data_IF_707566817839
#
_entry.id   IF_707566817839
#
_cell.length_a   1.000
_cell.length_b   1.000
_cell.length_c   1.000
_cell.angle_alpha   90.00
_cell.angle_beta   90.00
_cell.angle_gamma   90.00
#
_symmetry.space_group_name_H-M   'P 1'
#
loop_
_entity.id
_entity.type
_entity.pdbx_description
1 polymer ?
#
# COMPACT_ATOMS: atom_id res chain seq x y z
N UNK A 1 -1.13 11.57 -35.14
CA UNK A 1 -0.35 11.41 -34.19
C UNK A 1 -0.72 10.24 -33.45
N UNK A 2 0.08 9.23 -32.94
CA UNK A 2 -0.15 9.27 -31.75
C UNK A 2 -0.07 9.45 -30.21
N UNK A 3 -1.07 9.64 -29.50
CA UNK A 3 -0.36 10.32 -28.16
C UNK A 3 0.47 9.35 -27.41
N UNK A 4 1.33 10.15 -26.47
CA UNK A 4 1.96 9.61 -25.82
C UNK A 4 2.05 10.22 -24.27
N UNK A 5 2.53 9.51 -23.58
CA UNK A 5 2.07 9.83 -21.92
C UNK A 5 3.52 8.70 -21.07
N UNK A 6 4.18 9.69 -20.10
CA UNK A 6 5.01 9.12 -19.46
C UNK A 6 4.44 9.01 -18.08
N UNK A 7 4.32 7.89 -17.12
CA UNK A 7 3.74 8.10 -16.09
C UNK A 7 5.41 7.67 -15.10
N UNK A 8 5.47 8.38 -13.79
CA UNK A 8 6.22 8.14 -12.67
C UNK A 8 5.72 7.62 -11.91
N UNK A 9 6.30 6.31 -11.54
CA UNK A 9 5.95 5.29 -10.10
C UNK A 9 5.09 4.21 -11.01
N UNK A 10 5.49 2.63 -10.52
CA UNK A 10 5.10 1.41 -11.31
C UNK A 10 4.12 0.93 -10.47
N UNK A 11 3.89 1.56 -8.96
CA UNK A 11 2.69 1.43 -8.33
C UNK A 11 1.73 1.20 -9.08
N UNK A 12 0.53 0.76 -8.17
CA UNK A 12 -1.02 0.34 -8.30
C UNK A 12 -1.09 1.37 -8.72
N UNK A 13 -1.20 2.86 -8.53
CA UNK A 13 -1.57 3.96 -8.98
C UNK A 13 -1.09 4.46 -10.81
N UNK A 14 0.30 4.23 -10.38
CA UNK A 14 0.97 4.06 -11.69
C UNK A 14 0.55 2.77 -12.81
N UNK A 15 0.02 2.30 -12.57
CA UNK A 15 -0.32 0.84 -13.66
C UNK A 15 -1.16 1.28 -13.75
N UNK A 16 -2.47 1.52 -12.60
CA UNK A 16 -3.67 2.01 -13.21
C UNK A 16 -3.64 3.61 -14.54
N UNK A 17 -3.10 4.26 -14.35
CA UNK A 17 -2.85 5.32 -15.40
C UNK A 17 -2.54 5.11 -16.38
N UNK A 18 -1.34 4.20 -16.67
CA UNK A 18 -0.70 3.49 -17.58
C UNK A 18 -1.86 2.85 -18.51
N UNK A 19 -2.71 1.85 -17.71
CA UNK A 19 -3.66 1.21 -18.35
C UNK A 19 -4.54 1.74 -19.10
N UNK A 20 -5.31 3.30 -17.79
CA UNK A 20 -6.54 3.41 -18.68
C UNK A 20 -5.95 4.15 -19.69
N UNK A 21 -4.77 5.21 -19.80
CA UNK A 21 -4.34 5.85 -21.05
C UNK A 21 -4.49 4.76 -22.26
N UNK A 22 -3.61 3.56 -22.02
CA UNK A 22 -3.66 2.91 -23.31
C UNK A 22 -5.04 2.15 -23.82
N UNK A 23 -5.90 1.93 -22.74
CA UNK A 23 -7.11 1.61 -23.05
C UNK A 23 -8.18 2.79 -23.91
N UNK A 24 -7.55 4.11 -23.78
CA UNK A 24 -7.96 5.53 -24.58
C UNK A 24 -6.94 5.26 -25.87
N UNK A 25 -6.31 4.72 -26.27
CA UNK A 25 -4.70 4.44 -27.39
C UNK A 25 -3.68 5.35 -27.27
N UNK A 26 -3.33 5.78 -26.33
CA UNK A 26 -2.02 6.28 -26.06
C UNK A 26 -0.87 5.63 -25.62
N UNK A 27 0.19 5.53 -26.66
CA UNK A 27 1.31 4.68 -26.00
C UNK A 27 2.06 5.38 -24.99
N UNK A 28 2.00 4.41 -23.74
CA UNK A 28 2.50 5.25 -22.14
C UNK A 28 3.73 4.47 -22.00
N UNK A 29 4.89 4.78 -21.31
CA UNK A 29 5.95 4.63 -20.99
C UNK A 29 5.54 4.73 -19.21
N UNK A 30 6.31 3.45 -18.34
CA UNK A 30 5.99 3.41 -16.84
C UNK A 30 7.49 3.79 -16.45
N UNK A 31 8.00 4.67 -15.70
CA UNK A 31 9.09 4.72 -15.06
C UNK A 31 9.52 4.58 -13.51
N UNK A 32 9.91 2.99 -13.17
CA UNK A 32 10.03 3.15 -12.05
C UNK A 32 11.47 3.46 -10.80
N UNK A 33 11.77 3.79 -10.57
CA UNK A 33 12.52 3.96 -9.05
C UNK A 33 13.53 2.79 -8.70
N UNK A 34 12.57 1.82 -8.38
CA UNK A 34 13.27 0.45 -7.64
C UNK A 34 13.80 -0.19 -9.37
N UNK A 35 14.83 -0.65 -9.21
CA UNK A 35 16.18 -1.26 -10.00
C UNK A 35 15.03 -3.16 -10.22
N UNK A 36 14.30 -3.44 -9.43
CA UNK A 36 13.67 -4.66 -9.23
C UNK A 36 12.06 -4.20 -9.45
N UNK A 37 11.45 -5.30 -9.49
CA UNK A 37 9.99 -5.12 -9.69
C UNK A 37 9.54 -5.09 -8.04
N UNK A 38 8.18 -4.39 -7.73
CA UNK A 38 7.53 -4.24 -6.83
C UNK A 38 6.93 -5.40 -5.85
N UNK A 39 7.15 -6.90 -6.68
CA UNK A 39 6.59 -7.72 -5.55
C UNK A 39 6.97 -7.78 -4.27
N UNK A 40 6.15 -8.38 -3.50
CA UNK A 40 6.08 -9.31 -2.29
C UNK A 40 6.20 -8.12 -1.46
N UNK A 41 5.69 -6.61 -1.94
CA UNK A 41 5.80 -5.56 -0.57
C UNK A 41 4.34 -4.79 -0.05
N UNK A 42 3.36 -6.43 0.13
CA UNK A 42 2.06 -5.81 0.27
C UNK A 42 1.25 -6.41 1.44
N UNK A 43 0.58 -5.18 2.36
CA UNK A 43 0.09 -5.89 2.76
C UNK A 43 -1.57 -6.30 2.47
N UNK A 44 -3.10 -6.48 2.96
CA UNK A 44 -4.02 -6.94 2.53
C UNK A 44 -4.46 -5.28 2.21
N UNK A 45 -5.23 -5.56 1.02
CA UNK A 45 -6.25 -4.84 0.64
C UNK A 45 -7.73 -5.01 0.76
N UNK A 46 -8.50 -4.07 1.10
CA UNK A 46 -9.60 -4.59 1.11
C UNK A 46 -10.63 -4.03 0.31
N UNK A 47 -10.98 -5.08 -1.09
CA UNK A 47 -11.83 -4.54 -2.71
C UNK A 47 -13.13 -3.73 -1.92
N UNK A 48 -13.98 -2.55 -3.11
CA UNK A 48 -14.87 -2.57 -3.06
C UNK A 48 -15.24 -2.66 -4.66
N UNK A 49 -16.74 -2.28 -5.04
CA UNK A 49 -17.43 -2.50 -6.57
C UNK A 49 -16.50 -1.59 -6.99
N UNK A 50 -15.84 -0.23 -6.64
CA UNK A 50 -15.36 0.28 -7.61
C UNK A 50 -13.89 0.19 -8.27
N UNK A 51 -13.22 -0.62 -7.16
CA UNK A 51 -12.06 -1.00 -6.90
C UNK A 51 -12.08 -2.31 -8.34
N UNK A 52 -13.32 -2.95 -8.09
CA UNK A 52 -13.69 -4.44 -9.20
C UNK A 52 -13.76 -3.88 -10.58
N UNK A 53 -14.73 -2.32 -10.86
CA UNK A 53 -14.88 -2.13 -11.91
C UNK A 53 -13.90 -1.25 -12.79
N UNK A 54 -12.66 -0.63 -12.17
CA UNK A 54 -11.85 -0.12 -12.04
C UNK A 54 -10.73 -1.47 -12.49
N UNK A 55 -10.52 -2.49 -12.34
CA UNK A 55 -9.48 -3.49 -13.05
C UNK A 55 -10.62 -4.08 -13.96
N UNK A 56 -11.54 -4.67 -13.86
CA UNK A 56 -12.00 -4.76 -15.30
C UNK A 56 -11.90 -3.94 -17.01
N UNK A 57 -12.97 -2.72 -16.05
CA UNK A 57 -12.46 -1.37 -17.34
C UNK A 57 -11.44 -1.20 -17.67
N UNK A 58 -10.02 -1.21 -17.24
CA UNK A 58 -8.86 -1.25 -17.87
C UNK A 58 -8.30 -2.70 -18.29
N UNK A 59 -9.21 -3.75 -18.52
CA UNK A 59 -8.87 -5.64 -18.72
C UNK A 59 -8.47 -5.96 -18.29
N UNK A 60 -8.13 -5.70 -16.52
CA UNK A 60 -6.63 -6.38 -15.77
C UNK A 60 -7.71 -7.34 -15.40
N UNK A 61 -8.87 -8.04 -15.46
CA UNK A 61 -9.65 -8.88 -15.01
C UNK A 61 -9.55 -8.74 -12.87
N UNK A 62 -10.44 -9.55 -12.61
CA UNK A 62 -10.69 -10.21 -11.23
C UNK A 62 -10.66 -11.43 -10.90
N UNK A 63 -10.26 -12.75 -11.53
CA UNK A 63 -10.22 -14.31 -11.61
C UNK A 63 -9.03 -14.49 -10.68
N UNK A 64 -9.83 -15.00 -9.15
CA UNK A 64 -8.98 -15.59 -8.10
C UNK A 64 -8.20 -14.05 -7.44
N UNK A 65 -8.76 -13.00 -7.74
CA UNK A 65 -8.50 -11.75 -6.92
C UNK A 65 -8.22 -11.55 -5.42
N UNK A 66 -9.32 -12.66 -4.52
CA UNK A 66 -8.58 -12.89 -2.72
C UNK A 66 -9.42 -13.89 -2.28
N UNK A 67 -9.42 -13.76 -0.94
CA UNK A 67 -9.96 -14.66 -0.19
C UNK A 67 -11.40 -14.03 0.08
N UNK A 68 -12.55 -14.57 0.45
CA UNK A 68 -13.73 -14.55 0.71
C UNK A 68 -14.22 -14.47 1.84
N UNK A 69 -14.98 -13.40 2.60
CA UNK A 69 -15.63 -13.25 4.10
C UNK A 69 -16.73 -12.89 3.51
N UNK A 70 -17.30 -13.85 4.66
CA UNK A 70 -18.63 -13.56 4.63
C UNK A 70 -19.20 -12.53 5.66
N UNK A 71 -18.70 -12.67 6.73
CA UNK A 71 -19.14 -11.31 7.72
C UNK A 71 -18.16 -10.23 8.40
N UNK A 72 -18.11 -8.79 8.81
CA UNK A 72 -18.22 -8.34 9.35
C UNK A 72 -18.18 -8.70 10.75
N UNK A 73 -17.29 -8.64 11.83
CA UNK A 73 -17.68 -9.14 12.83
C UNK A 73 -16.54 -7.52 14.04
N UNK A 74 -17.17 -7.29 15.02
CA UNK A 74 -16.34 -6.98 15.79
C UNK A 74 -16.69 -7.40 17.50
N UNK A 75 -15.40 -7.54 18.15
CA UNK A 75 -14.60 -8.18 19.07
C UNK A 75 -14.51 -6.68 20.61
N UNK A 76 -14.64 -7.38 21.58
CA UNK A 76 -14.10 -7.10 22.44
C UNK A 76 -12.97 -7.01 23.40
N UNK A 77 -12.95 -6.99 24.89
CA UNK A 77 -11.73 -7.11 24.93
C UNK A 77 -11.42 -8.58 25.50
N UNK A 78 -12.55 -9.61 25.87
CA UNK A 78 -12.46 -10.41 26.16
C UNK A 78 -12.54 -11.80 25.30
N UNK A 79 -12.09 -11.18 23.77
CA UNK A 79 -12.16 -11.68 22.47
C UNK A 79 -13.55 -12.16 21.77
N UNK A 80 -14.59 -12.07 22.69
CA UNK A 80 -16.00 -12.29 22.48
C UNK A 80 -16.66 -11.55 20.77
N UNK A 81 -17.22 -11.95 20.07
CA UNK A 81 -17.76 -11.26 19.17
C UNK A 81 -19.37 -10.30 19.39
N UNK A 82 -18.96 -8.92 19.84
CA UNK A 82 -20.16 -8.45 20.06
C UNK A 82 -21.09 -7.64 19.46
N UNK A 83 -20.78 -8.03 17.82
CA UNK A 83 -21.44 -7.56 16.76
C UNK A 83 -21.26 -8.09 15.55
N UNK A 84 -22.07 -8.46 14.52
CA UNK A 84 -21.80 -9.19 13.50
C UNK A 84 -22.71 -8.34 12.72
N UNK A 85 -22.40 -8.66 11.24
CA UNK A 85 -23.01 -7.60 9.96
C UNK A 85 -22.91 -8.60 9.44
N UNK A 86 -23.45 -9.61 8.53
CA UNK A 86 -23.62 -10.39 7.15
C UNK A 86 -22.82 -9.53 6.30
N UNK A 87 -21.87 -9.81 5.45
CA UNK A 87 -21.39 -8.54 4.71
C UNK A 87 -20.66 -9.87 3.71
N UNK A 88 -20.88 -10.01 2.77
CA UNK A 88 -19.77 -10.78 1.28
C UNK A 88 -18.72 -9.74 0.88
N UNK A 89 -17.95 -9.86 1.22
CA UNK A 89 -16.35 -9.47 0.47
C UNK A 89 -15.16 -10.08 0.13
N UNK A 90 -15.14 -9.56 -1.06
CA UNK A 90 -13.45 -10.08 -1.40
C UNK A 90 -12.26 -9.51 -0.84
N UNK A 91 -11.55 -9.97 -0.07
CA UNK A 91 -10.24 -9.47 0.39
C UNK A 91 -9.09 -9.83 -0.13
N UNK A 92 -8.14 -8.87 -0.70
CA UNK A 92 -6.65 -9.19 -1.19
C UNK A 92 -5.64 -8.55 -0.94
N UNK A 93 -4.45 -8.84 -1.72
CA UNK A 93 -3.58 -8.17 -1.37
C UNK A 93 -3.02 -7.51 -2.39
N UNK A 94 -2.22 -6.27 -1.69
CA UNK A 94 -1.78 -5.49 -2.75
C UNK A 94 -0.35 -5.83 -3.90
N UNK A 95 0.04 -7.16 -3.51
CA UNK A 95 0.60 -8.05 -4.74
C UNK A 95 -0.32 -8.33 -5.64
N UNK A 96 -1.31 -8.63 -5.09
CA UNK A 96 -2.45 -8.99 -6.58
C UNK A 96 -2.55 -8.36 -7.28
N UNK A 97 -2.78 -6.98 -6.73
CA UNK A 97 -3.95 -6.31 -7.95
C UNK A 97 -2.10 -5.87 -8.56
N UNK A 98 -1.63 -5.31 -8.11
CA UNK A 98 -0.21 -5.18 -9.19
C UNK A 98 -0.24 -5.84 -10.21
N UNK A 99 -0.05 -7.03 -9.97
CA UNK A 99 0.44 -8.41 -10.73
C UNK A 99 -0.50 -8.58 -11.78
N UNK A 100 -1.82 -8.07 -11.25
CA UNK A 100 -3.34 -8.15 -12.35
C UNK A 100 -2.91 -7.08 -13.81
N UNK A 101 -2.43 -5.68 -12.91
CA UNK A 101 -2.27 -4.65 -13.39
C UNK A 101 -0.80 -4.30 -14.02
N UNK A 102 0.41 -5.46 -13.92
CA UNK A 102 1.21 -5.27 -14.58
C UNK A 102 1.50 -6.11 -15.87
N UNK A 103 0.59 -7.18 -15.54
CA UNK A 103 0.57 -8.17 -16.43
C UNK A 103 -0.58 -7.47 -18.20
N UNK A 104 -1.16 -6.34 -17.83
CA UNK A 104 -1.63 -5.79 -18.97
C UNK A 104 -0.67 -4.58 -19.59
N UNK A 105 0.55 -4.49 -18.65
CA UNK A 105 1.69 -3.41 -19.36
C UNK A 105 2.71 -4.20 -20.47
N UNK A 106 2.77 -4.13 -21.18
CA UNK A 106 4.22 -4.82 -21.98
C UNK A 106 5.65 -4.73 -21.27
N UNK A 107 6.35 -5.40 -21.62
CA UNK A 107 7.56 -5.09 -20.90
C UNK A 107 8.25 -4.29 -21.53
N UNK A 108 8.79 -3.84 -22.10
CA UNK A 108 8.82 -2.86 -23.39
C UNK A 108 8.58 -1.94 -22.94
N UNK A 109 7.50 -0.99 -22.33
CA UNK A 109 7.39 -0.15 -21.31
C UNK A 109 7.03 -0.18 -19.87
N UNK A 110 7.57 -1.07 -19.60
CA UNK A 110 8.27 -0.92 -17.99
C UNK A 110 9.65 -0.62 -17.73
N UNK A 111 9.79 0.65 -17.03
CA UNK A 111 11.76 0.76 -17.12
C UNK A 111 11.72 1.08 -15.86
N UNK A 112 12.36 -0.18 -15.07
CA UNK A 112 12.88 0.20 -13.57
C UNK A 112 14.31 0.75 -13.86
N UNK A 113 14.58 0.90 -12.12
CA UNK A 113 15.83 2.01 -12.04
C UNK A 113 15.95 3.24 -12.62
N UNK A 114 14.72 3.61 -13.10
CA UNK A 114 14.77 5.22 -13.48
C UNK A 114 14.24 6.38 -12.47
N UNK A 115 14.66 6.46 -11.43
CA UNK A 115 14.06 7.56 -10.62
C UNK A 115 14.18 8.97 -11.13
N UNK A 116 12.84 9.57 -10.93
CA UNK A 116 12.56 10.74 -11.52
C UNK A 116 13.41 12.30 -11.12
N UNK A 117 14.28 12.57 -11.67
CA UNK A 117 15.14 13.98 -11.06
C UNK A 117 14.31 15.54 -10.82
N UNK A 118 13.25 15.48 -11.74
CA UNK A 118 11.97 16.59 -12.48
C UNK A 118 11.86 16.42 -13.59
N UNK A 119 10.93 17.70 -14.28
CA UNK A 119 10.78 17.19 -15.50
C UNK A 119 10.53 19.06 -15.98
N UNK A 120 10.44 19.61 -17.44
CA UNK A 120 9.90 20.62 -17.90
C UNK A 120 9.00 20.79 -19.02
N UNK A 121 8.22 21.48 -19.09
CA UNK A 121 6.98 21.28 -19.68
C UNK A 121 7.01 22.61 -21.12
N UNK A 122 6.75 22.65 -22.24
CA UNK A 122 6.36 23.78 -23.03
C UNK A 122 4.84 23.31 -24.29
N UNK A 123 4.34 24.21 -25.36
CA UNK A 123 3.36 24.15 -26.14
C UNK A 123 3.86 22.29 -26.64
N UNK A 124 4.84 22.12 -26.81
CA UNK A 124 5.13 20.90 -27.83
C UNK A 124 5.04 19.23 -26.89
N UNK A 125 5.46 19.37 -25.78
CA UNK A 125 5.57 18.37 -24.49
C UNK A 125 5.91 18.83 -23.20
N UNK A 126 6.03 17.57 -22.94
CA UNK A 126 6.73 17.23 -21.47
C UNK A 126 8.02 16.77 -21.78
N UNK A 127 9.39 17.30 -20.72
CA UNK A 127 10.49 16.49 -21.48
C UNK A 127 10.26 16.41 -19.39
N UNK A 128 11.11 15.02 -18.96
CA UNK A 128 11.14 13.94 -17.94
C UNK A 128 12.80 13.74 -17.74
N UNK A 129 13.53 13.78 -16.49
CA UNK A 129 15.05 13.87 -16.51
C UNK A 129 14.99 13.19 -15.10
N UNK A 130 15.69 12.14 -15.59
CA UNK A 130 16.07 11.04 -14.44
C UNK A 130 17.40 11.00 -13.76
N UNK A 131 17.88 10.48 -12.67
CA UNK A 131 18.62 11.13 -11.75
C UNK A 131 20.20 10.36 -12.54
N UNK A 132 20.36 9.00 -13.46
CA UNK A 132 21.55 9.08 -14.14
C UNK A 132 21.46 9.56 -15.52
N UNK A 133 21.09 11.18 -15.61
CA UNK A 133 21.28 12.05 -16.76
C UNK A 133 20.51 11.90 -18.05
N UNK A 134 19.48 10.52 -18.17
CA UNK A 134 18.67 10.22 -19.16
C UNK A 134 17.64 10.70 -19.37
N UNK A 135 17.12 11.11 -20.32
CA UNK A 135 15.47 12.20 -20.90
C UNK A 135 14.61 11.97 -21.59
N UNK A 136 13.24 11.45 -21.00
CA UNK A 136 12.50 11.18 -21.93
C UNK A 136 10.94 11.84 -22.25
N UNK A 137 10.86 12.17 -23.56
CA UNK A 137 9.55 13.22 -23.77
C UNK A 137 8.22 12.59 -23.87
N UNK A 138 7.02 12.92 -24.00
CA UNK A 138 6.04 12.64 -24.24
C UNK A 138 4.83 13.78 -24.19
N UNK A 139 3.45 13.43 -24.68
CA UNK A 139 2.65 14.73 -24.63
C UNK A 139 2.19 15.40 -23.32
N UNK A 140 2.29 14.42 -22.50
CA UNK A 140 1.63 14.75 -20.82
C UNK A 140 2.55 13.92 -19.90
N UNK A 141 2.82 14.08 -18.82
CA UNK A 141 3.47 13.29 -17.80
C UNK A 141 1.98 12.97 -16.38
N UNK A 142 2.17 11.99 -16.05
CA UNK A 142 1.46 11.97 -14.63
C UNK A 142 2.22 11.59 -13.95
N UNK A 143 2.69 11.82 -12.82
CA UNK A 143 3.16 11.48 -11.01
C UNK A 143 2.37 10.72 -10.44
N UNK A 144 2.84 9.86 -10.08
CA UNK A 144 2.52 8.53 -9.55
C UNK A 144 3.47 8.16 -8.35
N UNK A 145 4.43 8.86 -8.62
CA UNK A 145 5.31 8.81 -7.49
C UNK A 145 5.28 8.92 -5.85
N UNK A 146 4.35 8.56 -5.57
CA UNK A 146 4.22 8.69 -3.86
C UNK A 146 4.48 9.48 -3.21
N UNK A 147 4.12 10.21 -2.01
CA UNK A 147 3.99 10.73 -0.85
C UNK A 147 5.17 11.70 -1.15
N UNK A 148 6.11 10.58 -1.29
CA UNK A 148 7.41 11.72 -1.77
C UNK A 148 7.65 12.01 -3.26
N UNK A 149 6.67 12.44 -3.79
CA UNK A 149 6.47 12.68 -5.05
C UNK A 149 7.85 13.77 -5.57
N UNK A 150 8.41 13.41 -6.43
CA UNK A 150 9.24 14.66 -6.85
C UNK A 150 8.15 15.43 -8.01
N UNK A 151 7.38 14.76 -8.74
CA UNK A 151 6.37 15.42 -9.79
C UNK A 151 5.74 16.80 -8.89
N UNK A 152 4.99 15.80 -7.70
CA UNK A 152 4.24 17.04 -6.94
C UNK A 152 5.10 18.26 -6.02
N UNK A 153 6.05 18.24 -5.93
CA UNK A 153 7.30 18.69 -5.23
C UNK A 153 7.81 20.31 -6.20
N UNK A 154 8.13 19.73 -7.32
CA UNK A 154 8.27 20.63 -8.50
C UNK A 154 6.96 21.34 -9.35
N UNK A 155 5.79 20.95 -9.02
CA UNK A 155 4.43 21.83 -9.27
C UNK A 155 3.79 22.38 -8.46
N UNK A 156 4.32 21.65 -7.08
CA UNK A 156 3.13 22.62 -5.54
C UNK A 156 4.30 22.42 -4.42
N UNK A 157 5.66 23.44 -4.65
CA UNK A 157 6.57 23.01 -4.01
C UNK A 157 6.46 23.80 -2.42
N UNK A 158 4.88 24.57 -2.14
CA UNK A 158 4.63 24.20 -0.95
C UNK A 158 3.43 23.68 -0.17
N UNK A 159 3.42 22.32 -0.81
CA UNK A 159 2.86 21.61 -0.40
C UNK A 159 3.98 20.45 0.18
N UNK A 160 3.68 19.76 1.69
CA UNK A 160 4.54 19.26 2.45
C UNK A 160 3.50 18.08 3.44
N UNK A 161 3.59 17.07 2.94
CA UNK A 161 3.17 16.09 3.74
C UNK A 161 3.07 16.03 5.13
N UNK A 162 2.49 16.17 6.14
CA UNK A 162 2.41 16.66 7.46
C UNK A 162 2.11 14.85 8.21
N UNK A 163 2.89 14.91 9.17
CA UNK A 163 2.70 14.22 10.03
C UNK A 163 0.86 13.66 10.82
N UNK A 164 0.29 12.57 10.67
CA UNK A 164 -1.19 12.61 11.24
C UNK A 164 -1.40 12.11 12.48
N UNK A 165 -0.24 11.85 13.16
CA UNK A 165 -0.15 11.41 14.50
C UNK A 165 -0.43 10.27 14.92
N UNK A 166 -0.17 8.82 13.95
CA UNK A 166 -0.52 8.01 14.43
C UNK A 166 0.62 6.91 13.35
N UNK A 167 0.75 5.41 13.68
CA UNK A 167 1.48 4.78 12.77
C UNK A 167 1.15 4.07 12.43
N UNK A 168 0.58 3.26 11.51
CA UNK A 168 0.04 1.66 10.87
C UNK A 168 0.85 0.68 11.65
N UNK A 169 0.83 -0.46 12.38
CA UNK A 169 1.05 -1.33 12.61
C UNK A 169 0.64 -2.60 11.94
N UNK A 170 1.94 -3.15 11.03
CA UNK A 170 1.41 -4.34 10.25
C UNK A 170 1.66 -5.23 10.14
N UNK A 171 1.24 -6.81 10.49
CA UNK A 171 1.94 -8.15 11.14
C UNK A 171 1.05 -8.77 9.85
N UNK A 172 1.87 -10.55 9.18
CA UNK A 172 1.31 -11.54 8.76
C UNK A 172 1.40 -12.64 9.30
N UNK A 173 0.55 -13.69 9.52
CA UNK A 173 0.39 -14.77 9.54
C UNK A 173 0.29 -15.77 9.24
N UNK A 174 0.69 -17.08 9.02
CA UNK A 174 0.53 -18.04 7.98
C UNK A 174 -0.73 -18.73 8.45
N UNK A 175 -1.89 -18.89 8.04
CA UNK A 175 -2.95 -19.92 8.52
C UNK A 175 -2.49 -21.12 9.03
N UNK A 176 -1.44 -21.87 8.50
CA UNK A 176 -0.93 -23.13 9.63
C UNK A 176 -0.16 -23.14 10.58
N UNK A 177 -0.18 -21.48 11.04
CA UNK A 177 0.58 -21.97 12.10
C UNK A 177 -0.55 -21.68 13.16
N UNK A 178 -2.09 -21.49 13.17
CA UNK A 178 -3.32 -21.05 14.14
C UNK A 178 -3.72 -22.05 14.35
N UNK A 179 -4.16 -22.29 15.96
CA UNK A 179 -5.08 -23.38 16.13
C UNK A 179 -6.12 -23.19 15.67
N UNK A 180 -6.82 -24.67 15.85
CA UNK A 180 -8.31 -24.93 15.26
C UNK A 180 -9.39 -23.56 15.81
N UNK A 181 -8.96 -23.51 16.73
CA UNK A 181 -9.97 -22.52 17.81
C UNK A 181 -9.89 -21.05 17.28
N UNK A 182 -9.16 -20.92 16.46
CA UNK A 182 -8.39 -19.40 16.42
C UNK A 182 -8.37 -19.00 15.14
N UNK A 183 -8.87 -20.35 14.44
CA UNK A 183 -9.33 -20.20 12.67
C UNK A 183 -10.56 -20.03 12.63
N UNK A 184 -11.53 -20.91 13.47
CA UNK A 184 -13.09 -20.52 13.60
C UNK A 184 -13.53 -19.64 14.35
N UNK A 185 -12.83 -18.70 14.75
CA UNK A 185 -12.39 -17.17 15.45
C UNK A 185 -12.81 -16.19 14.66
N UNK A 186 -11.19 -16.19 14.01
CA UNK A 186 -10.83 -15.04 13.17
C UNK A 186 -11.37 -15.04 11.23
N UNK A 187 -10.90 -16.49 11.05
CA UNK A 187 -11.05 -16.57 9.59
C UNK A 187 -11.93 -17.22 9.18
N UNK A 188 -12.10 -16.13 7.65
CA UNK A 188 -13.27 -16.17 6.63
C UNK A 188 -14.35 -14.90 7.35
N UNK A 189 -13.99 -14.23 8.31
CA UNK A 189 -14.35 -12.60 8.45
C UNK A 189 -13.46 -11.10 8.61
N UNK A 190 -14.14 -10.58 8.51
CA UNK A 190 -13.11 -9.40 8.39
C UNK A 190 -13.53 -9.03 10.40
N UNK A 191 -12.32 -8.95 11.00
CA UNK A 191 -12.40 -8.45 12.12
C UNK A 191 -12.17 -7.59 12.61
N UNK A 192 -13.05 -6.37 13.44
CA UNK A 192 -12.36 -5.21 13.87
C UNK A 192 -12.62 -5.22 15.40
N UNK A 193 -11.50 -4.45 15.92
CA UNK A 193 -11.69 -3.79 17.57
C UNK A 193 -11.37 -2.42 17.39
N UNK A 194 -11.98 -1.79 18.41
CA UNK A 194 -12.37 -0.92 18.49
C UNK A 194 -12.38 0.13 19.70
N UNK A 195 -11.12 -0.11 20.33
CA UNK A 195 -10.82 0.20 21.77
C UNK A 195 -11.08 1.92 21.44
N UNK A 196 -11.63 2.84 22.63
CA UNK A 196 -11.19 4.24 22.64
C UNK A 196 -9.73 4.86 21.80
N UNK A 197 -9.70 5.66 20.83
CA UNK A 197 -8.47 6.06 20.48
C UNK A 197 -7.70 5.40 19.58
N UNK A 198 -8.29 3.96 19.14
CA UNK A 198 -6.96 3.54 18.50
C UNK A 198 -7.94 2.32 17.41
N UNK A 199 -7.49 1.73 16.22
CA UNK A 199 -8.65 0.88 15.74
C UNK A 199 -7.25 -0.36 15.19
N UNK A 200 -7.98 -1.46 15.76
CA UNK A 200 -7.62 -2.93 14.81
C UNK A 200 -8.72 -3.70 13.83
N UNK A 201 -7.84 -3.89 12.63
CA UNK A 201 -8.81 -4.86 11.92
C UNK A 201 -7.92 -6.11 11.26
N UNK A 202 -8.32 -7.36 11.04
CA UNK A 202 -7.92 -8.41 10.78
C UNK A 202 -8.72 -8.85 9.87
N UNK A 203 -7.96 -10.05 8.38
CA UNK A 203 -8.70 -10.40 7.97
C UNK A 203 -7.75 -11.43 6.76
N UNK A 204 -8.19 -12.78 6.21
CA UNK A 204 -7.77 -13.53 5.65
C UNK A 204 -7.36 -12.65 4.78
N UNK A 205 -6.19 -13.46 3.64
CA UNK A 205 -5.83 -12.75 2.06
C UNK A 205 -4.72 -13.66 1.69
N UNK A 206 -5.04 -14.32 0.40
CA UNK A 206 -3.56 -15.05 -0.31
C UNK A 206 -2.53 -14.98 0.40
N UNK A 207 -2.22 -16.43 0.15
CA UNK A 207 -0.59 -16.88 0.49
C UNK A 207 -0.02 -16.27 -0.84
N UNK A 208 1.60 -17.14 -0.23
CA UNK A 208 2.48 -16.84 -1.20
C UNK A 208 2.26 -16.86 -2.59
N UNK A 209 2.73 -16.19 -3.76
CA UNK A 209 2.02 -16.84 -4.94
C UNK A 209 0.81 -16.79 -5.45
N UNK A 210 0.17 -15.65 -4.28
CA UNK A 210 -1.26 -15.87 -4.62
C UNK A 210 -2.30 -16.89 -4.46
N UNK A 211 -1.76 -17.86 -3.82
CA UNK A 211 -2.59 -19.55 -3.21
C UNK A 211 -3.48 -18.80 -2.00
N UNK A 212 -4.53 -19.40 -2.76
CA UNK A 212 -5.79 -19.23 -2.47
C UNK A 212 -6.47 -20.46 -1.69
N UNK A 213 -5.74 -21.55 -1.47
CA UNK A 213 -5.89 -22.98 -0.48
C UNK A 213 -6.26 -22.81 0.96
N UNK A 214 -7.09 -23.67 1.29
CA UNK A 214 -7.09 -23.54 2.89
C UNK A 214 -5.77 -24.08 3.51
N UNK A 215 -5.37 -23.51 4.36
CA UNK A 215 -3.75 -23.83 5.00
C UNK A 215 -2.65 -23.56 4.41
N UNK A 216 -2.80 -22.61 3.46
CA UNK A 216 -1.79 -21.94 2.46
C UNK A 216 -1.90 -20.36 2.55
N UNK A 217 -3.05 -20.03 3.09
CA UNK A 217 -3.15 -18.44 3.11
C UNK A 217 -2.50 -17.68 4.22
N UNK A 218 -3.01 -16.57 4.79
CA UNK A 218 -2.42 -15.69 5.67
C UNK A 218 -3.62 -14.79 6.54
N UNK A 219 -3.26 -14.58 7.58
CA UNK A 219 -3.98 -13.36 8.19
C UNK A 219 -3.22 -11.92 8.28
N UNK A 220 -4.01 -11.05 7.49
CA UNK A 220 -3.48 -9.90 7.90
C UNK A 220 -4.20 -8.71 8.91
N UNK A 221 -3.22 -8.31 9.73
CA UNK A 221 -3.22 -7.57 10.85
C UNK A 221 -2.68 -6.21 10.38
N UNK A 222 -3.81 -5.27 10.61
CA UNK A 222 -3.57 -3.89 11.34
C UNK A 222 -3.71 -2.96 11.52
N UNK A 223 -2.99 -2.10 12.97
CA UNK A 223 -3.01 -1.93 14.20
C UNK A 223 -2.82 0.12 13.69
N UNK A 224 -3.94 0.53 13.96
CA UNK A 224 -4.05 2.02 13.51
C UNK A 224 -3.27 2.58 15.32
N UNK A 225 -2.32 2.85 15.46
CA UNK A 225 -1.65 3.25 17.04
C UNK A 225 -1.20 4.58 16.72
N UNK A 226 -1.81 5.50 17.67
CA UNK A 226 -1.48 6.96 17.88
C UNK A 226 -0.16 6.75 18.60
N UNK A 227 0.45 7.76 17.57
CA UNK A 227 2.08 7.74 18.51
C UNK A 227 2.86 9.58 18.05
N UNK A 228 2.87 10.00 19.11
CA UNK A 228 3.76 11.22 19.24
C UNK A 228 4.43 11.74 18.34
N UNK A 229 5.02 12.65 17.47
CA UNK A 229 5.86 13.11 16.79
C UNK A 229 7.16 12.65 17.42
N UNK A 230 7.87 13.27 18.86
CA UNK A 230 8.88 12.52 19.76
C UNK A 230 8.79 10.84 19.62
N UNK A 231 8.07 10.44 19.57
CA UNK A 231 8.05 8.63 19.87
C UNK A 231 8.20 8.18 18.59
N UNK A 232 7.94 8.85 17.18
CA UNK A 232 8.14 8.55 16.13
C UNK A 232 9.84 8.68 15.83
N UNK A 233 9.96 9.94 15.85
CA UNK A 233 11.65 10.03 15.71
C UNK A 233 12.41 9.17 16.46
N UNK A 234 12.09 8.68 17.24
CA UNK A 234 12.95 7.70 18.31
C UNK A 234 12.59 6.49 17.00
N UNK A 235 11.25 5.86 17.23
CA UNK A 235 10.65 4.59 16.34
C UNK A 235 11.65 4.88 15.04
N UNK A 236 11.75 6.11 14.25
CA UNK A 236 12.25 6.14 12.98
C UNK A 236 14.09 5.73 13.28
N UNK A 237 14.47 5.76 14.15
CA UNK A 237 16.27 5.60 14.81
C UNK A 237 16.37 3.99 14.55
N UNK A 238 17.25 3.79 13.95
CA UNK A 238 17.90 2.06 13.44
C UNK A 238 19.03 2.31 14.52
N UNK A 239 19.71 0.95 14.84
CA UNK A 239 20.51 0.44 15.79
C UNK A 239 21.79 1.30 15.79
N UNK A 240 22.31 2.15 14.23
CA UNK A 240 23.26 2.62 14.17
C UNK A 240 23.50 3.86 14.46
N UNK A 241 21.91 4.37 15.26
CA UNK A 241 21.51 5.78 15.81
C UNK A 241 21.52 6.81 14.48
N UNK A 242 21.32 6.22 13.09
CA UNK A 242 20.91 7.02 12.01
C UNK A 242 19.29 6.86 12.02
N UNK A 243 18.67 8.19 12.05
CA UNK A 243 17.59 8.52 11.77
C UNK A 243 17.23 8.86 10.47
N UNK A 244 15.76 7.83 9.94
CA UNK A 244 14.60 8.06 8.81
C UNK A 244 14.08 8.66 8.73
N UNK A 245 13.92 9.46 7.80
CA UNK A 245 13.03 10.94 7.88
C UNK A 245 11.47 10.83 7.58
N UNK A 246 11.44 9.71 6.97
CA UNK A 246 9.50 9.54 6.59
C UNK A 246 9.09 8.02 7.50
N UNK A 247 10.16 7.13 6.71
CA UNK A 247 10.25 5.91 6.76
C UNK A 247 11.20 5.07 7.40
N UNK A 248 11.32 4.01 7.89
CA UNK A 248 12.13 3.04 7.97
C UNK A 248 12.29 1.43 7.34
N UNK A 249 12.82 1.36 7.08
CA UNK A 249 12.99 -0.09 6.72
C UNK A 249 12.88 -1.06 7.46
N UNK A 250 11.92 -2.09 7.40
CA UNK A 250 11.25 -2.95 8.06
C UNK A 250 12.46 -4.20 9.09
N UNK A 251 13.86 -4.25 8.43
CA UNK A 251 14.75 -4.78 9.02
C UNK A 251 15.17 -3.84 9.82
N UNK A 252 15.35 -2.81 9.93
CA UNK A 252 16.33 -1.49 10.58
C UNK A 252 15.47 -1.31 11.23
N UNK A 253 14.05 -1.47 12.10
CA UNK A 253 13.76 -1.23 13.04
C UNK A 253 14.60 -2.18 13.89
N UNK A 254 14.01 -1.03 15.43
CA UNK A 254 15.22 -2.11 16.72
C UNK A 254 13.87 -2.76 17.15
N UNK A 255 14.93 -4.03 17.73
CA UNK A 255 13.79 -4.66 18.76
C UNK A 255 13.56 -4.29 20.09
N UNK A 256 14.03 -3.01 20.06
CA UNK A 256 13.44 -2.38 21.50
C UNK A 256 11.71 -1.43 20.80
N UNK A 257 11.65 -1.23 19.70
CA UNK A 257 10.34 -1.15 19.16
C UNK A 257 9.51 -1.71 18.93
N UNK A 258 9.92 -2.98 19.13
CA UNK A 258 8.72 -4.20 18.26
C UNK A 258 8.56 -4.99 20.35
N UNK A 259 9.62 -5.13 20.83
CA UNK A 259 9.46 -4.96 22.01
C UNK A 259 8.51 -4.51 23.03
N UNK A 260 8.67 -3.19 22.37
CA UNK A 260 7.36 -2.31 23.03
C UNK A 260 6.14 -2.43 22.76
N UNK A 261 5.69 -2.22 21.56
CA UNK A 261 4.93 -2.75 20.21
C UNK A 261 3.72 -3.92 21.03
N UNK A 262 4.92 -4.96 21.39
CA UNK A 262 4.13 -6.24 21.95
C UNK A 262 3.78 -6.35 23.34
N UNK A 263 4.48 -5.09 23.90
CA UNK A 263 3.54 -5.62 25.48
C UNK A 263 2.68 -4.73 25.07
N UNK A 264 2.99 -3.26 24.12
CA UNK A 264 1.18 -2.58 24.35
C UNK A 264 0.24 -3.26 23.62
N UNK A 265 0.32 -4.06 23.17
CA UNK A 265 -0.67 -5.54 21.99
C UNK A 265 -1.01 -6.12 23.14
N UNK A 266 -0.18 -6.49 24.32
CA UNK A 266 -0.99 -7.64 25.60
C UNK A 266 -1.51 -6.92 26.36
N UNK A 267 -1.69 -5.52 26.07
CA UNK A 267 -2.31 -4.40 27.59
C UNK A 267 -3.38 -4.51 26.71
N UNK A 268 -3.46 -4.17 25.58
CA UNK A 268 -4.83 -3.70 24.77
C UNK A 268 -5.56 -3.98 23.63
N UNK A 269 -5.02 -5.49 23.41
CA UNK A 269 -5.22 -6.49 22.49
C UNK A 269 -6.39 -7.51 22.89
N UNK A 270 -7.64 -8.14 22.05
CA UNK A 270 -7.93 -9.32 22.71
C UNK A 270 -6.89 -10.35 22.59
N UNK A 271 -6.49 -11.06 23.25
CA UNK A 271 -6.03 -12.42 23.20
C UNK A 271 -6.15 -13.20 22.04
N UNK A 272 -6.97 -13.42 20.68
CA UNK A 272 -6.86 -14.04 19.59
C UNK A 272 -6.38 -13.07 18.61
N UNK A 273 -6.07 -11.34 18.92
CA UNK A 273 -5.40 -10.73 17.88
C UNK A 273 -3.66 -10.99 18.77
N UNK A 274 -3.32 -10.93 20.01
CA UNK A 274 -1.80 -11.11 20.46
C UNK A 274 -1.43 -12.86 20.21
N UNK A 275 -2.38 -13.70 20.02
CA UNK A 275 -2.05 -15.08 19.76
C UNK A 275 -1.33 -14.82 18.11
N UNK A 276 -1.96 -14.29 17.27
CA UNK A 276 -2.10 -13.79 15.79
C UNK A 276 -0.89 -12.95 15.93
N UNK A 277 -0.73 -11.99 16.41
CA UNK A 277 0.42 -11.26 16.51
C UNK A 277 1.59 -12.00 16.64
N UNK A 278 1.69 -13.03 17.79
CA UNK A 278 3.04 -14.36 18.02
C UNK A 278 3.35 -15.26 17.23
N UNK A 279 2.38 -15.20 16.31
CA UNK A 279 2.58 -16.53 15.19
C UNK A 279 2.86 -15.53 13.72
N UNK A 280 2.69 -14.54 14.07
CA UNK A 280 3.47 -13.35 12.68
C UNK A 280 4.81 -13.31 12.43
N UNK A 281 5.23 -12.97 10.93
CA UNK A 281 6.82 -12.47 10.45
C UNK A 281 6.51 -11.24 11.54
N UNK A 282 8.24 -11.04 11.33
CA UNK A 282 8.27 -9.74 12.30
C UNK A 282 7.32 -8.29 12.02
N UNK A 283 6.37 -8.25 12.78
CA UNK A 283 6.11 -6.67 12.31
C UNK A 283 6.83 -5.32 11.87
N UNK A 284 6.12 -5.00 11.31
CA UNK A 284 6.70 -3.52 11.08
C UNK A 284 5.61 -2.59 10.64
N UNK A 285 6.25 -0.54 11.11
CA UNK A 285 5.16 -0.06 10.72
C UNK A 285 5.39 1.06 9.57
N UNK A 286 4.23 1.57 9.43
CA UNK A 286 4.44 2.54 8.43
C UNK A 286 3.85 4.06 9.40
N UNK A 287 4.41 5.04 9.29
CA UNK A 287 3.88 6.49 9.73
C UNK A 287 3.31 7.07 8.79
N UNK A 288 1.86 7.61 8.95
CA UNK A 288 1.31 8.18 8.27
C UNK A 288 1.50 9.38 8.03
N UNK A 289 1.49 9.90 6.86
CA UNK A 289 1.61 11.56 6.70
C UNK A 289 0.48 11.99 5.42
N UNK A 290 -0.21 12.82 5.74
CA UNK A 290 -1.61 13.46 4.67
C UNK A 290 -1.19 14.93 4.00
N UNK A 291 -1.48 15.23 3.17
CA UNK A 291 -1.41 15.93 2.21
C UNK A 291 -2.99 16.27 1.27
N UNK A 292 -3.20 17.74 1.29
CA UNK A 292 -3.83 17.83 -0.02
C UNK A 292 -3.08 18.76 -0.80
N UNK A 293 -3.47 18.25 -2.26
CA UNK A 293 -3.04 18.97 -3.16
C UNK A 293 -4.54 20.26 -3.98
N UNK A 294 -4.38 21.49 -3.79
CA UNK A 294 -4.91 22.01 -4.05
C UNK A 294 -5.91 21.82 -5.87
N UNK A 295 -4.47 21.28 -6.57
CA UNK A 295 -5.02 21.16 -7.96
C UNK A 295 -3.94 19.66 -8.24
N UNK A 296 -4.60 18.98 -9.06
CA UNK A 296 -4.05 17.92 -9.41
C UNK A 296 -3.48 17.92 -10.99
N UNK A 297 -3.57 18.59 -11.59
CA UNK A 297 -2.73 19.25 -12.83
C UNK A 297 -2.30 20.34 -12.94
N UNK A 298 -1.60 20.74 -13.99
CA UNK A 298 -0.87 21.76 -14.60
C UNK A 298 -0.28 22.01 -15.58
N UNK A 299 -0.87 22.06 -16.72
CA UNK A 299 -0.33 22.31 -18.09
C UNK A 299 -0.28 20.97 -18.68
N UNK A 300 0.65 20.52 -19.15
CA UNK A 300 0.68 19.03 -19.46
C UNK A 300 0.89 17.90 -18.41
N UNK A 301 0.67 18.64 -17.29
CA UNK A 301 1.48 17.29 -15.97
C UNK A 301 0.44 17.24 -14.96
N UNK A 302 0.20 15.92 -14.96
CA UNK A 302 -1.08 15.17 -13.54
C UNK A 302 -0.48 14.66 -12.30
N UNK A 303 -0.87 14.88 -11.24
CA UNK A 303 -0.89 14.02 -9.91
C UNK A 303 -1.90 12.63 -10.01
N UNK A 304 -1.13 11.85 -9.14
CA UNK A 304 -2.52 10.83 -9.55
C UNK A 304 -2.12 10.02 -8.12
N UNK A 305 -3.03 9.14 -7.48
CA UNK A 305 -2.50 7.84 -6.37
C UNK A 305 -2.17 8.98 -4.79
N UNK A 306 -0.78 8.64 -4.38
CA UNK A 306 -0.28 9.19 -3.17
C UNK A 306 0.49 10.48 -3.37
N UNK A 307 0.86 10.60 -4.84
CA UNK A 307 1.68 12.15 -4.96
C UNK A 307 0.32 12.94 -5.35
N UNK A 308 -1.26 12.70 -5.46
CA UNK A 308 -2.15 14.01 -5.22
C UNK A 308 -2.21 14.02 -3.85
N UNK A 309 -2.54 12.88 -3.24
CA UNK A 309 -3.40 13.48 -1.82
C UNK A 309 -3.09 11.95 -0.83
#
# INVERSE_FOLDING_TARGET
MTRTAIICGGSIGGLFAAAALRAKGWQVDVFERSAVELAGRGAGIVTHDILIDALNNVGAGTEALGVDVHDRVAFDLDGEIVASLPYFQTVTSWDRIHQLLRRILPDEHHHLGRAVAGYSQSEEGVEVRFENGETARADILVGCDGFRSVVRNQMLPQITPQYSGYVVWRALANEADFSAELLELIFGKFGFFLPTGTQIVGYPIAGTGNDLRPGHRRYNFVWYAPVSAQQLADMLTDESGRHHALSIPPPLIREAVLQRMEREAKEILPQAFVEMLAQSERPFFTPIYDHHSPRMAEGRVALAGDAAC
#
